data_IF_904096682751
#
_entry.id   IF_904096682751
#
_cell.length_a   1.000
_cell.length_b   1.000
_cell.length_c   1.000
_cell.angle_alpha   90.00
_cell.angle_beta   90.00
_cell.angle_gamma   90.00
#
_symmetry.space_group_name_H-M   'P 1'
#
loop_
_entity.id
_entity.type
_entity.pdbx_description
1 polymer ?
#
# COMPACT_ATOMS: atom_id res chain seq x y z
N UNK A 1 -8.68 -2.19 -27.79
CA UNK A 1 -8.85 -1.07 -26.33
C UNK A 1 -7.51 -1.67 -25.37
N UNK A 2 -6.95 -0.68 -24.98
CA UNK A 2 -5.70 -1.00 -23.64
C UNK A 2 -6.41 -1.26 -22.88
N UNK A 3 -6.35 -1.95 -21.84
CA UNK A 3 -6.80 -2.11 -20.45
C UNK A 3 -5.79 -1.71 -19.65
N UNK A 4 -5.78 -0.60 -19.32
CA UNK A 4 -4.29 0.18 -17.95
C UNK A 4 -4.92 0.23 -17.16
N UNK A 5 -4.55 -0.98 -16.39
CA UNK A 5 -5.01 -1.71 -14.58
C UNK A 5 -4.39 -0.30 -13.78
N UNK A 6 -4.90 0.13 -13.27
CA UNK A 6 -4.40 1.61 -12.21
C UNK A 6 -5.00 0.67 -11.07
N UNK A 7 -3.77 0.57 -9.62
CA UNK A 7 -3.77 -0.22 -8.81
C UNK A 7 -3.76 1.36 -7.27
N UNK A 8 -4.33 1.31 -6.69
CA UNK A 8 -4.65 2.17 -6.00
C UNK A 8 -3.97 1.47 -4.60
N UNK A 9 -3.23 3.19 -3.32
CA UNK A 9 -2.51 2.52 -2.26
C UNK A 9 -3.40 1.65 -1.32
N UNK A 10 -3.14 0.44 -0.79
CA UNK A 10 -4.03 -0.24 -0.04
C UNK A 10 -4.06 0.17 1.47
N UNK A 11 -3.13 0.57 1.69
CA UNK A 11 -3.01 1.52 3.26
C UNK A 11 -2.10 2.84 3.56
N UNK A 12 -2.43 3.86 3.91
CA UNK A 12 -1.25 4.96 4.33
C UNK A 12 0.17 4.44 4.80
N UNK A 13 1.01 4.55 3.84
CA UNK A 13 2.32 4.62 4.41
C UNK A 13 3.34 4.93 3.43
N UNK A 14 4.42 4.11 3.49
CA UNK A 14 5.53 4.57 2.85
C UNK A 14 6.26 3.63 1.60
N UNK A 15 6.40 3.86 0.49
CA UNK A 15 6.37 3.25 -0.20
C UNK A 15 8.43 2.89 0.14
N UNK A 16 8.69 2.06 0.90
CA UNK A 16 10.42 1.58 0.60
C UNK A 16 10.68 0.79 -0.46
N UNK A 17 10.39 0.47 -1.22
CA UNK A 17 11.48 0.14 -2.81
C UNK A 17 10.32 -0.25 -3.83
N UNK A 18 11.46 0.06 -5.02
CA UNK A 18 10.48 -0.17 -6.36
C UNK A 18 11.33 -1.74 -6.84
N UNK A 19 10.91 -2.34 -7.45
CA UNK A 19 11.31 -3.63 -8.44
C UNK A 19 10.91 -3.21 -9.76
N UNK A 20 10.36 -2.48 -10.02
CA UNK A 20 9.92 -2.67 -12.00
C UNK A 20 10.24 -1.09 -11.71
N UNK A 21 10.39 -0.61 -13.24
CA UNK A 21 10.40 0.86 -14.03
C UNK A 21 8.93 1.19 -14.88
N UNK A 22 8.84 1.41 -15.31
CA UNK A 22 7.90 2.28 -16.68
C UNK A 22 7.86 1.22 -17.66
N UNK A 23 7.27 0.53 -18.53
CA UNK A 23 7.35 0.22 -19.81
C UNK A 23 8.35 -1.48 -19.52
N UNK A 24 8.54 -1.75 -18.40
CA UNK A 24 8.60 -3.02 -17.67
C UNK A 24 8.19 -4.27 -17.69
N UNK A 25 8.04 -5.22 -18.56
CA UNK A 25 7.21 -6.25 -18.80
C UNK A 25 6.59 -6.80 -17.72
N UNK A 26 5.81 -7.16 -17.08
CA UNK A 26 5.83 -7.86 -15.78
C UNK A 26 4.47 -9.45 -15.78
N UNK A 27 4.93 -10.05 -15.21
CA UNK A 27 4.09 -11.08 -15.46
C UNK A 27 3.09 -10.99 -13.94
N UNK A 28 1.59 -11.75 -14.22
CA UNK A 28 0.89 -11.98 -13.30
C UNK A 28 0.89 -12.23 -11.96
N UNK A 29 0.83 -11.71 -10.44
CA UNK A 29 1.13 -11.98 -9.41
C UNK A 29 2.98 -11.20 -9.14
N UNK A 30 3.10 -10.71 -10.04
CA UNK A 30 4.75 -10.35 -9.45
C UNK A 30 4.56 -9.09 -8.81
N UNK A 31 5.74 -8.54 -7.92
CA UNK A 31 5.45 -7.75 -6.69
C UNK A 31 6.32 -6.30 -7.55
N UNK A 32 5.43 -5.70 -7.48
CA UNK A 32 5.80 -4.27 -8.19
C UNK A 32 6.41 -3.51 -7.15
N UNK A 33 6.01 -3.16 -5.91
CA UNK A 33 7.03 -2.05 -5.25
C UNK A 33 6.54 -2.69 -3.58
N UNK A 34 6.98 -2.30 -2.69
CA UNK A 34 7.01 -2.30 -1.19
C UNK A 34 6.52 -1.02 -0.83
N UNK A 35 5.48 -1.54 0.42
CA UNK A 35 4.78 -0.37 0.87
C UNK A 35 5.26 -0.92 2.64
N UNK A 36 5.34 -0.05 3.22
CA UNK A 36 5.74 -0.11 5.17
C UNK A 36 4.16 0.77 5.52
N UNK A 37 3.66 0.15 6.24
CA UNK A 37 2.42 0.99 6.61
C UNK A 37 3.03 1.78 7.66
N UNK A 38 2.50 3.17 7.50
CA UNK A 38 2.92 4.77 8.65
C UNK A 38 2.53 3.71 9.82
N UNK A 39 3.26 3.30 10.73
CA UNK A 39 3.25 3.00 12.07
C UNK A 39 1.86 3.32 12.85
N UNK A 40 1.10 3.06 12.83
CA UNK A 40 -0.17 3.31 13.32
C UNK A 40 -0.01 3.42 15.02
N UNK A 41 0.30 4.76 15.47
CA UNK A 41 -0.15 4.85 17.04
C UNK A 41 -1.36 4.50 17.27
N UNK A 42 -1.59 3.11 17.64
CA UNK A 42 -3.09 2.64 17.60
C UNK A 42 -3.41 3.58 18.48
N UNK A 43 -4.12 4.81 18.45
CA UNK A 43 -4.99 5.32 18.99
C UNK A 43 -7.11 4.46 18.90
N UNK A 44 -7.02 3.43 18.75
CA UNK A 44 -7.87 2.38 19.20
C UNK A 44 -8.51 1.96 20.33
N UNK A 45 -8.10 2.00 21.35
CA UNK A 45 -8.72 1.45 22.90
C UNK A 45 -8.65 2.68 23.70
N UNK A 46 -9.32 4.18 23.32
CA UNK A 46 -10.28 4.53 24.15
C UNK A 46 -11.47 3.82 24.22
N UNK A 47 -11.79 2.42 24.56
CA UNK A 47 -12.38 2.05 25.68
C UNK A 47 -13.52 2.91 26.57
N UNK A 48 -14.77 3.69 26.01
CA UNK A 48 -15.32 4.63 27.32
C UNK A 48 -15.22 4.25 28.94
N UNK A 49 -15.08 5.07 29.67
CA UNK A 49 -15.89 4.88 31.23
C UNK A 49 -15.78 6.41 31.64
N UNK A 50 -16.90 6.63 31.78
CA UNK A 50 -18.16 7.64 32.21
C UNK A 50 -17.49 8.68 33.42
N UNK A 51 -17.76 10.25 33.60
CA UNK A 51 -17.99 10.37 34.56
C UNK A 51 -18.53 12.51 34.07
#
# INVERSE_FOLDING_TARGET
MEYITRSEAPFDGTVTAFYFQSGELVTDGAQLLEVEPLAVADTADAKGEEA
#
